data_IF_465661840353
#
_entry.id   IF_465661840353
#
_cell.length_a   1.000
_cell.length_b   1.000
_cell.length_c   1.000
_cell.angle_alpha   90.00
_cell.angle_beta   90.00
_cell.angle_gamma   90.00
#
_symmetry.space_group_name_H-M   'P 1'
#
loop_
_entity.id
_entity.type
_entity.pdbx_description
1 polymer ?
#
# COMPACT_ATOMS: atom_id res chain seq x y z
N UNK A 1 7.75 1.79 18.09
CA UNK A 1 7.75 1.59 17.09
C UNK A 1 7.83 0.59 17.46
N UNK A 2 6.64 -0.56 17.15
CA UNK A 2 6.21 -1.38 17.22
C UNK A 2 6.53 -2.45 15.87
N UNK A 3 7.44 -3.34 15.69
CA UNK A 3 6.96 -4.22 14.46
C UNK A 3 6.63 -5.74 14.17
N UNK A 4 5.35 -5.48 13.13
CA UNK A 4 4.46 -6.82 13.08
C UNK A 4 4.72 -7.46 11.50
N UNK A 5 4.70 -8.23 11.50
CA UNK A 5 5.66 -9.05 10.38
C UNK A 5 4.16 -10.63 10.47
N UNK A 6 3.37 -9.96 9.36
CA UNK A 6 2.49 -11.74 9.00
C UNK A 6 2.64 -12.57 7.72
N UNK A 7 2.58 -13.86 7.44
CA UNK A 7 3.23 -14.04 5.93
C UNK A 7 1.77 -13.97 5.24
N UNK A 8 0.42 -14.32 5.75
CA UNK A 8 -0.74 -14.02 5.34
C UNK A 8 -1.96 -13.03 5.80
N UNK A 9 -2.51 -12.07 5.70
CA UNK A 9 -3.11 -11.12 6.18
C UNK A 9 -4.66 -11.41 5.66
N UNK A 10 -5.65 -12.12 5.79
CA UNK A 10 -7.04 -12.35 5.99
C UNK A 10 -8.11 -10.74 6.75
N UNK A 11 -7.52 -10.00 7.58
CA UNK A 11 -8.64 -9.40 8.42
C UNK A 11 -7.61 -7.78 8.20
N UNK A 12 -8.66 -6.50 7.52
CA UNK A 12 -8.65 -5.75 7.59
C UNK A 12 -8.22 -5.11 8.78
N UNK A 13 -6.62 -4.24 8.53
CA UNK A 13 -5.93 -3.56 9.38
C UNK A 13 -5.88 -2.10 9.15
N UNK A 14 -6.51 -1.39 10.31
CA UNK A 14 -5.96 0.53 10.51
C UNK A 14 -4.67 0.03 11.23
N UNK A 15 -3.57 0.86 11.25
CA UNK A 15 -2.24 0.97 12.21
C UNK A 15 -1.72 1.96 11.93
N UNK A 16 -1.63 2.89 13.57
CA UNK A 16 -1.24 4.29 13.75
C UNK A 16 0.69 3.73 14.52
N UNK A 17 1.68 4.74 13.30
CA UNK A 17 2.73 4.27 13.86
C UNK A 17 3.63 2.99 14.04
N UNK A 18 3.66 1.94 13.34
CA UNK A 18 4.03 0.92 13.50
C UNK A 18 4.39 0.45 11.96
N UNK A 19 5.72 -0.63 12.29
CA UNK A 19 6.11 -1.25 11.06
C UNK A 19 5.35 -2.14 10.68
N UNK A 20 4.87 -2.39 9.32
CA UNK A 20 3.94 -3.74 8.97
C UNK A 20 5.16 -4.13 8.09
N UNK A 21 5.24 -5.74 7.96
CA UNK A 21 6.05 -6.35 6.99
C UNK A 21 4.82 -7.61 6.88
N UNK A 22 4.35 -7.39 5.45
CA UNK A 22 3.09 -8.53 5.11
C UNK A 22 4.01 -9.13 3.41
N UNK A 23 3.93 -10.27 3.62
CA UNK A 23 3.88 -10.87 2.28
C UNK A 23 2.71 -11.07 1.81
N UNK A 24 1.42 -11.47 1.56
CA UNK A 24 0.65 -11.40 1.09
C UNK A 24 -0.67 -11.12 1.61
N UNK A 25 -1.52 -10.12 0.97
CA UNK A 25 -2.49 -9.51 1.37
C UNK A 25 -3.34 -9.69 0.51
N UNK A 26 -4.60 -10.20 1.18
CA UNK A 26 -6.13 -10.78 0.10
C UNK A 26 -7.38 -9.81 1.20
N UNK A 27 -7.03 -8.56 1.93
CA UNK A 27 -7.66 -7.96 2.58
C UNK A 27 -7.49 -6.22 2.25
N UNK A 28 -8.57 -5.40 2.58
CA UNK A 28 -8.49 -3.77 2.37
C UNK A 28 -6.88 -3.72 3.53
N UNK A 29 -6.31 -2.83 2.99
CA UNK A 29 -5.24 -2.29 3.91
C UNK A 29 -5.40 -0.79 4.41
N UNK A 30 -5.65 -0.23 5.62
CA UNK A 30 -5.02 1.05 5.69
C UNK A 30 -4.35 1.34 6.52
N UNK A 31 -3.49 2.67 6.55
CA UNK A 31 -2.51 3.02 6.93
C UNK A 31 -2.24 4.38 7.31
N UNK A 32 -2.15 4.99 8.58
CA UNK A 32 -1.96 5.96 9.03
C UNK A 32 -0.31 6.88 9.96
N UNK A 33 0.42 7.38 9.31
CA UNK A 33 2.00 7.35 9.48
C UNK A 33 2.39 6.49 10.00
N UNK A 34 2.22 5.03 9.29
CA UNK A 34 2.62 3.96 9.12
C UNK A 34 4.12 3.82 8.03
N UNK A 35 4.83 2.67 8.79
CA UNK A 35 5.59 2.12 7.46
C UNK A 35 4.78 0.28 6.55
N UNK A 36 4.34 0.64 5.56
CA UNK A 36 4.54 -0.71 5.21
C UNK A 36 5.02 -1.26 4.15
N UNK A 37 5.30 -2.58 3.88
CA UNK A 37 6.40 -3.25 3.39
C UNK A 37 5.24 -4.34 3.08
N UNK A 38 4.70 -4.59 1.53
CA UNK A 38 4.33 -5.49 1.29
C UNK A 38 5.16 -6.01 0.01
N UNK A 39 4.89 -7.45 -0.33
CA UNK A 39 5.58 -8.23 -1.34
C UNK A 39 3.96 -8.45 -2.59
N UNK A 40 2.73 -8.70 -2.44
CA UNK A 40 1.63 -8.69 -3.18
C UNK A 40 0.19 -8.37 -2.74
N UNK A 41 -0.30 -7.37 -3.00
CA UNK A 41 -1.56 -7.42 -2.82
C UNK A 41 -2.64 -7.20 -4.21
N UNK A 42 -3.23 -8.08 -3.39
CA UNK A 42 -4.67 -8.37 -4.23
C UNK A 42 -5.88 -7.99 -3.69
N UNK A 43 -6.28 -6.52 -2.69
CA UNK A 43 -7.04 -6.08 -2.67
C UNK A 43 -6.69 -4.22 -2.46
N UNK A 44 -7.45 -3.62 -2.00
CA UNK A 44 -7.23 -1.85 -2.24
C UNK A 44 -6.40 -1.63 -1.11
N UNK A 45 -5.25 -0.73 -1.28
CA UNK A 45 -4.53 0.27 0.06
C UNK A 45 -5.11 1.27 -0.32
N UNK A 46 -5.16 1.79 1.16
CA UNK A 46 -4.91 3.34 0.78
C UNK A 46 -4.37 3.69 2.30
N UNK A 47 -3.67 4.65 2.33
CA UNK A 47 -2.44 5.31 3.42
C UNK A 47 -2.87 7.03 3.21
N UNK A 48 -2.67 7.26 4.51
CA UNK A 48 -2.83 8.78 4.87
C UNK A 48 -1.55 8.88 5.57
N UNK A 49 -0.51 10.15 4.92
CA UNK A 49 0.46 10.21 5.32
C UNK A 49 1.56 8.97 6.11
N UNK A 50 1.52 8.10 5.15
CA UNK A 50 1.75 6.92 5.31
C UNK A 50 3.31 6.51 4.34
N UNK A 51 4.51 5.00 4.42
CA UNK A 51 5.12 5.10 3.40
C UNK A 51 4.97 3.84 3.00
N UNK A 52 4.30 3.60 2.00
CA UNK A 52 4.02 2.12 1.33
C UNK A 52 5.36 1.84 0.19
N UNK A 53 5.61 0.38 0.42
CA UNK A 53 6.78 -0.32 -0.57
C UNK A 53 5.95 -1.40 -0.56
N UNK A 54 4.89 -1.66 -1.82
CA UNK A 54 4.37 -2.80 -2.83
C UNK A 54 5.81 -3.49 -3.53
N UNK A 55 5.79 -4.42 -3.62
CA UNK A 55 6.54 -4.77 -5.28
C UNK A 55 5.55 -5.52 -6.16
N UNK A 56 3.94 -6.02 -6.04
CA UNK A 56 2.80 -6.41 -7.27
C UNK A 56 1.77 -6.00 -6.75
N UNK A 57 1.04 -5.08 -6.91
CA UNK A 57 -0.59 -4.84 -6.95
C UNK A 57 -1.61 -5.02 -8.15
N UNK A 58 -2.16 -5.51 -7.83
CA UNK A 58 -3.74 -6.14 -8.68
C UNK A 58 -5.19 -5.33 -8.04
N UNK A 59 -4.56 -4.22 -7.71
CA UNK A 59 -6.46 -3.64 -7.21
C UNK A 59 -5.80 -1.87 -6.81
N UNK A 60 -7.04 -1.41 -6.92
CA UNK A 60 -6.82 0.01 -6.65
C UNK A 60 -5.91 0.73 -5.26
N UNK A 61 -5.07 1.42 -5.47
CA UNK A 61 -4.24 2.07 -4.61
C UNK A 61 -4.57 3.48 -3.85
N UNK A 62 -5.31 3.97 -3.13
CA UNK A 62 -5.56 5.32 -2.50
C UNK A 62 -4.04 5.78 -1.87
N UNK A 63 -4.18 7.34 -1.94
CA UNK A 63 -3.09 7.42 -0.90
C UNK A 63 -3.05 9.49 -0.81
N UNK A 64 -3.48 9.78 0.49
CA UNK A 64 -3.42 11.05 1.05
C UNK A 64 -1.96 11.29 1.88
N UNK A 65 -1.20 12.00 1.24
CA UNK A 65 -0.24 12.88 1.58
C UNK A 65 0.42 11.58 1.45
N UNK A 66 0.81 10.66 1.01
CA UNK A 66 1.68 9.35 1.36
C UNK A 66 3.00 9.05 0.20
N UNK A 67 3.56 8.30 0.81
CA UNK A 67 4.69 8.30 -0.49
C UNK A 67 4.58 6.68 -0.53
N UNK A 68 4.74 6.61 -2.14
CA UNK A 68 4.12 5.16 -2.02
C UNK A 68 5.62 4.36 -3.31
N UNK A 69 6.06 3.27 -2.89
CA UNK A 69 6.94 2.78 -3.84
C UNK A 69 6.45 1.02 -4.64
N UNK A 70 5.81 1.70 -5.53
CA UNK A 70 5.41 -0.01 -6.07
C UNK A 70 6.34 -0.08 -7.83
N UNK A 71 6.58 -1.75 -7.15
CA UNK A 71 7.46 -1.81 -8.70
C UNK A 71 6.71 -2.59 -10.15
N UNK A 72 5.38 -3.02 -9.53
CA UNK A 72 4.14 -3.17 -10.93
C UNK A 72 2.80 -3.07 -10.09
N UNK A 73 2.07 -2.39 -10.76
CA UNK A 73 0.59 -2.26 -10.83
C UNK A 73 0.06 -2.68 -12.00
N UNK A 74 -1.45 -3.33 -11.89
CA UNK A 74 -2.27 -3.20 -12.89
C UNK A 74 -3.64 -3.02 -12.47
N UNK A 75 -4.02 -1.95 -11.79
CA UNK A 75 -4.63 -1.49 -11.14
C UNK A 75 -4.59 0.24 -11.44
N UNK A 76 -5.59 0.74 -10.89
CA UNK A 76 -5.56 2.83 -10.92
C UNK A 76 -5.03 3.22 -9.50
N UNK A 77 -4.23 3.97 -10.00
CA UNK A 77 -3.20 4.85 -8.12
C UNK A 77 -4.27 6.42 -8.25
N UNK A 78 -4.75 6.27 -7.23
CA UNK A 78 -5.30 7.83 -6.75
C UNK A 78 -4.89 8.36 -5.21
N UNK A 79 -4.81 9.49 -5.92
CA UNK A 79 -4.00 10.36 -4.26
C UNK A 79 -4.02 11.81 -4.33
N UNK A 80 -4.49 12.32 -3.33
CA UNK A 80 -4.07 13.69 -3.12
C UNK A 80 -2.75 13.66 -2.39
N UNK A 81 -1.74 14.83 -3.34
CA UNK A 81 -0.56 15.34 -2.89
C UNK A 81 0.36 13.91 -1.94
N UNK A 82 0.04 12.51 -2.62
CA UNK A 82 0.79 11.65 -2.65
C UNK A 82 2.16 11.67 -4.09
N UNK A 83 3.38 11.14 -3.37
CA UNK A 83 4.52 10.64 -4.53
C UNK A 83 4.22 9.47 -4.93
N UNK A 84 4.10 8.97 -5.83
CA UNK A 84 4.08 7.83 -6.34
C UNK A 84 5.33 7.49 -7.37
N UNK A 85 6.60 6.13 -6.94
CA UNK A 85 7.09 5.88 -7.28
C UNK A 85 6.72 4.82 -7.91
N UNK A 86 6.28 4.39 -9.50
CA UNK A 86 6.10 3.34 -9.65
C UNK A 86 7.69 3.08 -11.08
N UNK A 87 7.71 1.61 -11.22
CA UNK A 87 8.33 0.95 -12.11
C UNK A 87 7.90 0.55 -13.57
N UNK A 88 6.70 -0.12 -13.19
CA UNK A 88 5.89 -0.50 -14.13
C UNK A 88 4.20 -0.18 -13.74
N UNK A 89 3.75 0.42 -14.73
CA UNK A 89 2.24 0.60 -14.14
C UNK A 89 0.83 0.38 -15.61
N UNK A 90 0.41 -0.69 -15.55
CA UNK A 90 -0.35 -1.06 -16.29
C UNK A 90 -1.96 -0.67 -16.06
N UNK A 91 -1.74 0.92 -15.53
CA UNK A 91 -3.00 1.46 -15.54
C UNK A 91 -2.77 3.03 -15.49
N UNK A 92 -4.44 3.28 -15.39
CA UNK A 92 -4.58 5.00 -15.01
C UNK A 92 -3.94 5.53 -13.93
N UNK A 93 -3.53 6.64 -13.78
CA UNK A 93 -3.25 7.35 -12.62
C UNK A 93 -4.76 8.29 -13.04
N UNK A 94 -5.41 8.46 -11.92
CA UNK A 94 -6.85 9.37 -11.01
C UNK A 94 -5.74 9.99 -10.23
N UNK A 95 -5.66 11.25 -10.96
CA UNK A 95 -4.93 12.31 -9.71
C UNK A 95 -6.66 13.55 -9.84
#
# INVERSE_FOLDING_TARGET
MTSKASDKQESQFCGESVLWRVRSVESPLCGESALWRVRSVESPLCGESALWRVRSVESPLCGESALWRVRSVESPLCGESALWRVSSVESQLCV
#
